data_IF_358972099003
#
_entry.id   IF_358972099003
#
_cell.length_a   1.000
_cell.length_b   1.000
_cell.length_c   1.000
_cell.angle_alpha   90.00
_cell.angle_beta   90.00
_cell.angle_gamma   90.00
#
_symmetry.space_group_name_H-M   'P 1'
#
loop_
_entity.id
_entity.type
_entity.pdbx_description
1 polymer ?
#
# COMPACT_ATOMS: atom_id res chain seq x y z
N UNK A 1 0.26 -5.36 -31.07
CA UNK A 1 -0.75 -4.68 -31.87
C UNK A 1 -1.53 -3.79 -30.25
N UNK A 2 -1.81 -2.37 -30.62
CA UNK A 2 -2.36 -1.90 -29.30
C UNK A 2 -3.90 -1.53 -29.01
N UNK A 3 -4.46 -1.95 -27.94
CA UNK A 3 -6.16 -1.49 -27.59
C UNK A 3 -6.15 -0.22 -28.05
N UNK A 4 -7.40 0.45 -27.95
CA UNK A 4 -7.81 1.96 -27.41
C UNK A 4 -7.70 2.53 -26.40
N UNK A 5 -8.01 3.43 -25.84
CA UNK A 5 -7.95 3.90 -24.94
C UNK A 5 -9.07 3.61 -24.02
N UNK A 6 -10.02 3.08 -24.90
CA UNK A 6 -11.10 2.91 -24.31
C UNK A 6 -11.09 1.53 -23.35
N UNK A 7 -10.35 0.70 -24.05
CA UNK A 7 -10.28 -0.94 -24.47
C UNK A 7 -9.04 -1.07 -23.00
N UNK A 8 -8.04 -0.15 -23.06
CA UNK A 8 -7.36 0.08 -21.99
C UNK A 8 -8.16 0.46 -20.38
N UNK A 9 -8.64 0.73 -20.51
CA UNK A 9 -9.34 1.97 -19.36
C UNK A 9 -10.54 0.64 -19.00
N UNK A 10 -11.16 -0.25 -19.63
CA UNK A 10 -12.01 -1.25 -19.28
C UNK A 10 -11.27 -2.48 -18.49
N UNK A 11 -9.79 -2.58 -19.10
CA UNK A 11 -9.34 -3.58 -18.23
C UNK A 11 -8.60 -3.24 -16.86
N UNK A 12 -8.32 -2.11 -17.28
CA UNK A 12 -7.94 -1.59 -15.51
C UNK A 12 -8.75 -1.11 -14.46
N UNK A 13 -10.19 -0.77 -15.17
CA UNK A 13 -11.48 -0.49 -14.28
C UNK A 13 -11.50 -2.16 -13.78
N UNK A 14 -11.64 -2.72 -14.53
CA UNK A 14 -12.40 -4.57 -14.97
C UNK A 14 -11.21 -5.48 -13.62
N UNK A 15 -10.07 -4.71 -13.14
CA UNK A 15 -9.00 -5.07 -12.49
C UNK A 15 -8.87 -5.27 -11.58
N UNK A 16 -9.14 -3.39 -11.20
CA UNK A 16 -9.34 -3.02 -9.82
C UNK A 16 -10.53 -3.21 -9.25
N UNK A 17 -12.08 -3.31 -9.99
CA UNK A 17 -12.72 -4.02 -9.57
C UNK A 17 -13.28 -5.74 -9.15
N UNK A 18 -12.56 -6.12 -9.71
CA UNK A 18 -12.39 -7.65 -9.49
C UNK A 18 -11.16 -8.20 -8.29
N UNK A 19 -10.49 -7.38 -8.01
CA UNK A 19 -9.58 -7.12 -7.04
C UNK A 19 -9.78 -6.87 -5.92
N UNK A 20 -10.68 -5.94 -5.68
CA UNK A 20 -11.40 -4.58 -4.50
C UNK A 20 -12.68 -5.80 -4.31
N UNK A 21 -13.23 -6.63 -4.78
CA UNK A 21 -14.42 -8.00 -5.11
C UNK A 21 -14.13 -9.18 -3.57
N UNK A 22 -12.66 -9.22 -3.64
CA UNK A 22 -10.94 -10.36 -3.35
C UNK A 22 -11.59 -11.50 -4.30
N UNK A 23 -11.76 -11.85 -5.83
CA UNK A 23 -11.17 -12.51 -6.87
C UNK A 23 -10.02 -12.87 -6.88
N UNK A 24 -9.35 -14.06 -7.10
CA UNK A 24 -7.95 -14.39 -7.15
C UNK A 24 -7.44 -14.05 -8.41
N UNK A 25 -6.22 -12.99 -7.96
CA UNK A 25 -5.52 -12.56 -8.81
C UNK A 25 -5.21 -12.90 -10.18
N UNK A 26 -4.19 -14.33 -9.86
CA UNK A 26 -4.71 -15.15 -10.98
C UNK A 26 -5.49 -15.32 -12.29
N UNK A 27 -7.04 -15.35 -11.31
CA UNK A 27 -8.29 -15.58 -12.02
C UNK A 27 -8.51 -14.38 -12.93
N UNK A 28 -8.24 -12.70 -12.55
CA UNK A 28 -8.25 -12.12 -12.93
C UNK A 28 -7.72 -11.56 -13.97
N UNK A 29 -6.49 -11.90 -13.45
CA UNK A 29 -5.24 -12.13 -14.72
C UNK A 29 -5.61 -12.50 -16.62
N UNK A 30 -5.61 -14.01 -15.99
CA UNK A 30 -6.24 -15.32 -17.07
C UNK A 30 -7.74 -14.54 -17.44
N UNK A 31 -8.29 -13.58 -16.99
CA UNK A 31 -9.64 -13.17 -17.89
C UNK A 31 -9.00 -11.86 -18.09
N UNK A 32 -8.53 -11.22 -17.67
CA UNK A 32 -7.65 -10.17 -18.85
C UNK A 32 -6.75 -10.17 -20.05
N UNK A 33 -6.24 -11.09 -19.97
CA UNK A 33 -5.28 -11.64 -21.05
C UNK A 33 -7.11 -12.10 -22.22
N UNK A 34 -7.82 -13.08 -22.33
CA UNK A 34 -8.78 -13.05 -22.98
C UNK A 34 -9.56 -12.12 -23.04
N UNK A 35 -9.84 -11.11 -22.41
CA UNK A 35 -10.68 -9.81 -22.89
C UNK A 35 -9.75 -8.98 -23.20
N UNK A 36 -8.20 -9.02 -23.31
CA UNK A 36 -7.40 -8.34 -24.59
C UNK A 36 -7.50 -8.72 -25.86
N UNK A 37 -7.42 -10.13 -25.58
CA UNK A 37 -7.66 -10.80 -27.56
C UNK A 37 -9.13 -10.26 -28.01
N UNK A 38 -9.87 -10.36 -27.19
CA UNK A 38 -11.41 -9.94 -27.42
C UNK A 38 -11.60 -8.65 -27.82
N UNK A 39 -10.72 -7.43 -27.17
CA UNK A 39 -10.41 -5.97 -27.66
C UNK A 39 -10.01 -5.89 -29.18
N UNK A 40 -8.49 -6.26 -29.21
CA UNK A 40 -7.60 -6.80 -30.14
C UNK A 40 -8.47 -6.95 -31.44
N UNK A 41 -9.37 -8.15 -31.12
CA UNK A 41 -9.99 -8.82 -32.34
C UNK A 41 -11.53 -7.84 -33.15
N UNK A 42 -12.07 -7.29 -32.21
CA UNK A 42 -13.72 -6.65 -32.16
C UNK A 42 -13.09 -4.90 -32.80
N UNK A 43 -11.96 -4.44 -31.94
CA UNK A 43 -11.78 -3.33 -32.34
C UNK A 43 -10.70 -3.33 -34.03
N UNK A 44 -10.18 -3.80 -34.09
CA UNK A 44 -9.90 -4.41 -35.85
C UNK A 44 -11.38 -4.51 -36.94
N UNK A 45 -11.81 -4.79 -36.06
CA UNK A 45 -14.01 -4.64 -37.18
C UNK A 45 -14.98 -3.76 -36.65
N UNK A 46 -13.93 -2.51 -36.19
CA UNK A 46 -14.46 -1.42 -35.82
C UNK A 46 -15.60 -1.58 -34.93
N UNK A 47 -15.40 -2.78 -33.95
CA UNK A 47 -16.43 -2.75 -32.86
C UNK A 47 -15.99 -2.00 -31.09
N UNK A 48 -16.71 -1.05 -30.69
CA UNK A 48 -16.29 -0.83 -29.22
C UNK A 48 -16.49 -1.64 -28.13
N UNK A 49 -16.13 -1.11 -27.22
CA UNK A 49 -16.35 -1.73 -25.86
C UNK A 49 -17.39 -2.42 -25.14
N UNK A 50 -18.28 -2.22 -25.63
CA UNK A 50 -20.23 -1.95 -25.65
C UNK A 50 -20.23 -2.90 -26.47
N UNK A 51 -19.93 -2.97 -27.38
CA UNK A 51 -20.33 -3.84 -28.29
C UNK A 51 -19.75 -4.99 -28.44
N UNK A 52 -18.94 -5.76 -27.62
CA UNK A 52 -17.85 -6.64 -26.95
C UNK A 52 -18.80 -7.36 -25.86
N UNK A 53 -18.54 -5.99 -24.76
CA UNK A 53 -19.01 -6.40 -23.35
C UNK A 53 -20.19 -5.85 -22.75
N UNK A 54 -20.62 -5.04 -23.56
CA UNK A 54 -22.15 -4.70 -23.22
C UNK A 54 -22.53 -3.42 -23.25
N UNK A 55 -23.49 -2.69 -22.88
CA UNK A 55 -23.63 -1.00 -22.66
C UNK A 55 -23.02 -0.68 -21.16
N UNK A 56 -23.36 -1.83 -20.47
CA UNK A 56 -22.46 -1.62 -18.58
C UNK A 56 -21.47 -2.54 -18.65
N UNK A 57 -20.17 -1.97 -18.68
CA UNK A 57 -19.07 -2.34 -18.47
C UNK A 57 -18.95 -3.30 -16.87
N UNK A 58 -19.51 -2.08 -16.05
CA UNK A 58 -19.45 -2.65 -14.34
C UNK A 58 -20.57 -3.91 -13.82
N UNK A 59 -21.57 -3.68 -14.88
CA UNK A 59 -22.32 -4.33 -14.81
C UNK A 59 -22.32 -5.80 -15.42
N UNK A 60 -21.30 -6.06 -16.27
CA UNK A 60 -20.28 -7.24 -17.33
C UNK A 60 -19.60 -7.57 -15.54
N UNK A 61 -18.73 -6.80 -15.22
CA UNK A 61 -17.61 -6.77 -14.02
C UNK A 61 -18.36 -7.30 -12.81
N UNK A 62 -19.46 -7.15 -12.29
CA UNK A 62 -20.17 -7.74 -11.45
C UNK A 62 -20.88 -8.87 -11.79
N UNK A 63 -21.30 -9.14 -12.74
CA UNK A 63 -21.61 -11.19 -12.97
C UNK A 63 -20.94 -11.22 -12.92
N UNK A 64 -19.48 -11.20 -13.62
CA UNK A 64 -18.46 -12.29 -13.62
C UNK A 64 -18.09 -12.42 -12.39
N UNK A 65 -17.75 -11.22 -11.32
CA UNK A 65 -17.76 -11.09 -10.14
C UNK A 65 -18.07 -12.45 -8.97
N UNK A 66 -19.61 -12.33 -9.95
CA UNK A 66 -20.22 -13.80 -9.22
C UNK A 66 -19.97 -15.01 -9.31
N UNK A 67 -19.43 -15.08 -10.24
CA UNK A 67 -19.19 -16.31 -10.72
C UNK A 67 -17.86 -17.13 -10.58
N UNK A 68 -16.90 -16.18 -10.16
CA UNK A 68 -15.62 -16.54 -9.97
C UNK A 68 -15.64 -16.16 -8.55
N UNK A 69 -14.44 -17.20 -8.68
CA UNK A 69 -13.79 -18.25 -6.57
C UNK A 69 -13.34 -16.94 -6.18
N UNK A 70 -14.04 -16.81 -4.92
CA UNK A 70 -13.19 -15.97 -3.94
C UNK A 70 -12.13 -16.15 -3.30
N UNK A 71 -10.83 -15.42 -3.16
CA UNK A 71 -9.33 -15.65 -2.72
C UNK A 71 -9.82 -14.87 -0.88
N UNK A 72 -10.66 -15.72 -0.38
CA UNK A 72 -10.45 -15.09 1.17
C UNK A 72 -9.39 -15.61 2.21
N UNK A 73 -8.71 -16.61 1.84
CA UNK A 73 -7.80 -17.11 2.53
C UNK A 73 -6.57 -16.29 1.82
N UNK A 74 -5.46 -16.08 0.65
CA UNK A 74 -5.04 -15.22 0.53
C UNK A 74 -4.97 -13.53 0.80
N UNK A 75 -6.15 -13.15 0.52
CA UNK A 75 -6.52 -11.71 1.40
C UNK A 75 -6.56 -11.46 2.29
N UNK A 76 -6.96 -12.36 3.51
CA UNK A 76 -6.44 -12.50 4.65
C UNK A 76 -4.86 -12.30 5.26
N UNK A 77 -4.32 -12.79 4.35
CA UNK A 77 -2.64 -13.33 4.82
C UNK A 77 -2.59 -11.64 4.16
N UNK A 78 -2.53 -11.25 3.19
CA UNK A 78 -1.89 -10.68 2.45
C UNK A 78 -1.98 -8.88 3.47
N UNK A 79 -3.46 -8.79 4.04
CA UNK A 79 -3.92 -7.99 5.12
C UNK A 79 -2.65 -8.08 6.25
N UNK A 80 -2.72 -9.41 7.22
CA UNK A 80 -1.96 -9.27 7.80
C UNK A 80 -0.37 -8.90 7.98
N UNK A 81 0.21 -9.62 6.73
CA UNK A 81 1.67 -9.53 6.50
C UNK A 81 1.41 -7.89 6.14
N UNK A 82 0.51 -7.10 5.72
CA UNK A 82 0.40 -5.35 5.76
C UNK A 82 0.63 -4.75 6.90
N UNK A 83 -0.55 -5.53 7.96
CA UNK A 83 -0.27 -4.90 9.05
C UNK A 83 0.77 -4.79 10.14
N UNK A 84 1.62 -6.46 9.49
CA UNK A 84 2.77 -6.32 10.40
C UNK A 84 4.10 -5.82 9.93
N UNK A 85 4.50 -5.64 8.30
CA UNK A 85 4.94 -4.30 7.55
C UNK A 85 4.58 -3.25 8.16
N UNK A 86 4.07 -2.56 8.29
CA UNK A 86 2.95 -1.17 8.18
C UNK A 86 3.81 -1.03 9.45
N UNK A 87 3.14 -1.92 11.03
CA UNK A 87 3.07 -1.75 12.49
C UNK A 87 4.50 -1.91 12.58
N UNK A 88 5.26 -2.66 12.32
CA UNK A 88 6.50 -3.43 12.89
C UNK A 88 7.44 -2.27 12.56
N UNK A 89 7.27 -1.83 10.62
CA UNK A 89 8.53 -0.41 10.61
C UNK A 89 7.94 0.51 11.14
N UNK A 90 6.66 1.03 11.75
CA UNK A 90 6.08 2.19 12.80
C UNK A 90 6.80 2.04 14.12
N UNK A 91 6.88 0.85 14.79
CA UNK A 91 7.31 0.41 15.97
C UNK A 91 8.88 0.65 16.02
N UNK A 92 9.08 0.36 14.81
CA UNK A 92 11.11 0.04 14.58
C UNK A 92 11.80 1.51 14.72
N UNK A 93 10.95 2.27 14.06
CA UNK A 93 11.21 3.52 13.42
C UNK A 93 11.12 4.42 14.93
N UNK A 94 10.21 4.66 15.72
CA UNK A 94 9.37 4.63 17.16
C UNK A 94 10.83 4.51 17.73
N UNK A 95 10.86 3.64 18.18
CA UNK A 95 11.63 3.35 18.85
C UNK A 95 13.24 3.87 18.34
N UNK A 96 13.99 3.62 17.42
CA UNK A 96 14.99 4.33 17.27
C UNK A 96 15.14 5.52 17.31
N UNK A 97 14.18 6.15 16.58
CA UNK A 97 14.18 7.43 16.16
C UNK A 97 13.56 8.87 17.71
N UNK A 98 12.20 7.92 17.84
CA UNK A 98 11.54 8.55 18.74
C UNK A 98 11.34 8.99 20.12
N UNK A 99 12.21 8.19 20.53
CA UNK A 99 12.40 8.31 21.99
C UNK A 99 13.95 8.91 22.63
N UNK A 100 13.64 10.01 22.65
CA UNK A 100 15.30 10.69 23.44
C UNK A 100 15.78 10.56 24.10
N UNK A 101 15.29 9.82 25.43
CA UNK A 101 15.58 9.21 26.27
C UNK A 101 16.09 7.66 26.19
N UNK A 102 15.98 7.17 24.92
CA UNK A 102 16.43 5.91 24.67
C UNK A 102 15.64 5.12 25.45
N UNK A 103 14.58 4.89 25.90
CA UNK A 103 13.37 4.01 26.54
C UNK A 103 12.20 4.46 26.07
N UNK A 104 11.89 3.14 25.20
CA UNK A 104 10.44 3.10 24.39
C UNK A 104 9.55 2.96 25.60
N UNK A 105 8.29 4.03 25.24
CA UNK A 105 6.77 4.14 26.04
C UNK A 105 6.05 3.97 24.94
N UNK A 106 5.10 2.95 25.51
CA UNK A 106 4.08 2.75 24.22
C UNK A 106 2.69 3.21 25.03
N UNK A 107 1.93 3.48 24.72
CA UNK A 107 0.98 4.14 25.12
C UNK A 107 -0.69 3.47 24.84
N UNK A 108 -1.67 4.14 25.86
CA UNK A 108 -3.22 2.92 25.23
C UNK A 108 -3.51 3.90 24.11
N UNK A 109 -3.77 4.87 23.80
CA UNK A 109 -3.95 5.52 22.70
C UNK A 109 -3.18 4.82 21.73
N UNK A 110 -2.04 5.04 21.40
CA UNK A 110 -1.26 4.40 20.69
C UNK A 110 -1.04 2.74 20.29
N UNK A 111 -1.15 2.14 21.25
CA UNK A 111 -1.71 0.68 21.23
C UNK A 111 -3.04 0.35 20.09
N UNK A 112 -3.86 1.23 20.82
CA UNK A 112 -5.20 0.90 20.40
C UNK A 112 -6.03 2.06 19.02
N UNK A 113 -5.30 3.05 18.96
CA UNK A 113 -5.56 4.31 17.62
C UNK A 113 -5.21 3.85 16.72
N UNK A 114 -3.67 3.01 16.51
CA UNK A 114 -2.89 3.26 15.16
C UNK A 114 -2.98 1.63 14.69
N UNK A 115 -4.02 0.76 15.35
CA UNK A 115 -4.82 -0.47 14.49
C UNK A 115 -5.75 0.10 14.02
N UNK A 116 -7.02 1.06 14.90
CA UNK A 116 -7.80 1.46 14.35
C UNK A 116 -7.79 2.12 13.29
N UNK A 117 -6.47 3.24 13.53
CA UNK A 117 -6.62 3.94 12.07
C UNK A 117 -5.95 2.87 10.99
N UNK A 118 -5.35 2.61 10.90
CA UNK A 118 -5.05 1.50 10.05
C UNK A 118 -5.92 0.68 9.40
N UNK A 119 -6.57 -0.19 9.46
CA UNK A 119 -7.82 -0.79 9.49
C UNK A 119 -8.79 -0.31 8.67
N UNK A 120 -9.16 1.28 9.48
CA UNK A 120 -9.90 2.03 8.62
C UNK A 120 -8.84 2.77 6.91
N UNK A 121 -8.34 2.68 7.59
CA UNK A 121 -7.06 3.43 6.08
C UNK A 121 -6.83 1.93 4.96
N UNK A 122 -7.37 0.77 5.60
CA UNK A 122 -7.19 -0.52 4.30
C UNK A 122 -8.65 -0.60 3.84
N UNK A 123 -9.80 -0.65 4.52
CA UNK A 123 -11.18 -0.96 4.52
C UNK A 123 -11.74 -0.13 3.26
N UNK A 124 -11.27 1.64 3.89
CA UNK A 124 -11.54 3.09 2.99
C UNK A 124 -10.62 3.09 1.78
N UNK A 125 -9.72 2.23 1.82
CA UNK A 125 -8.92 2.26 0.42
C UNK A 125 -9.26 1.30 -0.59
N UNK A 126 -9.86 -0.09 0.02
CA UNK A 126 -10.60 -0.97 -0.77
C UNK A 126 -11.75 -0.72 -1.13
N UNK A 127 -12.80 0.03 -0.30
CA UNK A 127 -13.92 0.65 -0.99
C UNK A 127 -14.16 1.81 -1.45
N UNK A 128 -12.51 2.31 -1.66
CA UNK A 128 -12.79 4.06 -2.49
C UNK A 128 -12.74 3.24 -4.07
N UNK A 129 -11.36 2.48 -3.99
CA UNK A 129 -11.28 1.69 -5.18
C UNK A 129 -12.03 1.70 -5.83
N UNK A 130 -13.18 0.36 -5.50
CA UNK A 130 -13.85 -0.47 -5.69
C UNK A 130 -15.22 1.08 -6.66
N UNK A 131 -15.43 1.75 -5.64
CA UNK A 131 -16.47 2.53 -5.80
C UNK A 131 -15.93 3.40 -7.00
N UNK A 132 -14.39 3.70 -7.34
CA UNK A 132 -14.09 4.86 -8.34
C UNK A 132 -14.18 3.88 -9.83
N UNK A 133 -14.21 2.56 -9.55
CA UNK A 133 -13.86 1.65 -10.85
C UNK A 133 -14.76 1.97 -11.64
N UNK A 134 -14.89 1.87 -12.65
CA UNK A 134 -15.78 2.38 -13.70
C UNK A 134 -16.31 4.19 -13.75
N UNK A 135 -15.67 5.00 -12.99
CA UNK A 135 -15.57 6.11 -13.12
C UNK A 135 -15.50 7.06 -13.91
N UNK A 136 -15.39 8.28 -14.39
CA UNK A 136 -14.14 8.92 -14.71
C UNK A 136 -13.24 9.70 -14.33
N UNK A 137 -12.17 9.76 -14.78
CA UNK A 137 -11.17 10.30 -13.76
C UNK A 137 -11.06 11.31 -12.69
N UNK A 138 -11.93 11.82 -13.16
CA UNK A 138 -12.07 13.13 -12.09
C UNK A 138 -12.56 12.65 -11.07
N UNK A 139 -13.56 11.62 -10.95
CA UNK A 139 -14.43 11.33 -9.70
C UNK A 139 -13.43 10.28 -9.19
N UNK A 140 -12.66 9.12 -9.55
CA UNK A 140 -11.37 8.94 -9.21
C UNK A 140 -10.77 9.44 -8.57
N UNK A 141 -9.80 10.26 -8.77
CA UNK A 141 -9.11 11.22 -8.29
C UNK A 141 -9.29 11.62 -6.89
N UNK A 142 -10.92 12.25 -6.96
CA UNK A 142 -11.54 13.25 -5.88
C UNK A 142 -11.91 12.03 -5.08
N UNK A 143 -11.75 10.90 -5.04
CA UNK A 143 -12.73 9.74 -3.88
C UNK A 143 -10.99 9.04 -3.47
N UNK A 144 -10.57 9.00 -4.52
CA UNK A 144 -8.88 8.61 -3.67
C UNK A 144 -8.31 9.73 -2.88
N UNK A 145 -8.41 10.69 -3.24
CA UNK A 145 -7.82 12.11 -2.55
C UNK A 145 -8.37 12.13 -1.02
N UNK A 146 -9.56 12.31 -1.11
CA UNK A 146 -10.59 12.14 0.09
C UNK A 146 -10.10 10.96 1.25
N UNK A 147 -9.93 9.66 0.59
CA UNK A 147 -9.59 8.55 1.31
C UNK A 147 -8.39 8.94 2.02
N UNK A 148 -7.35 9.19 1.22
CA UNK A 148 -5.55 9.30 1.75
C UNK A 148 -5.60 10.42 2.34
N UNK A 149 -6.50 11.42 2.57
CA UNK A 149 -6.43 12.57 3.75
C UNK A 149 -7.14 11.78 4.99
N UNK A 150 -8.14 11.03 5.03
CA UNK A 150 -8.51 10.75 6.17
C UNK A 150 -7.80 9.57 7.18
N UNK A 151 -6.88 9.31 7.07
CA UNK A 151 -5.82 8.58 7.72
C UNK A 151 -4.82 9.80 8.40
N UNK A 152 -4.66 10.44 7.76
CA UNK A 152 -3.59 12.10 7.60
C UNK A 152 -4.55 12.77 8.88
N UNK A 153 -5.87 13.43 8.97
CA UNK A 153 -6.45 13.53 10.08
C UNK A 153 -6.69 12.86 11.37
N UNK A 154 -7.20 11.57 11.18
CA UNK A 154 -7.00 10.78 12.32
C UNK A 154 -5.85 10.47 13.11
N UNK A 155 -4.81 10.31 12.43
CA UNK A 155 -3.35 10.58 13.14
C UNK A 155 -2.82 11.76 13.48
N UNK A 156 -3.35 12.79 13.12
CA UNK A 156 -3.32 13.98 13.82
C UNK A 156 -4.12 13.96 15.13
N UNK A 157 -5.47 13.60 14.86
CA UNK A 157 -6.44 13.69 16.11
C UNK A 157 -5.51 12.88 17.02
N UNK A 158 -5.21 11.61 16.45
CA UNK A 158 -4.71 10.77 17.44
C UNK A 158 -3.02 11.57 18.55
N UNK A 159 -2.40 12.19 17.55
CA UNK A 159 -1.44 12.93 18.80
C UNK A 159 -1.93 13.77 19.29
N UNK A 160 -3.03 14.70 19.06
CA UNK A 160 -3.76 15.55 20.28
C UNK A 160 -3.95 13.90 21.14
N UNK A 161 -4.85 13.72 21.03
CA UNK A 161 -5.56 12.39 21.66
C UNK A 161 -4.50 11.68 22.91
N UNK A 162 -3.46 11.02 22.37
CA UNK A 162 -2.35 10.81 22.97
C UNK A 162 -1.63 11.81 23.91
N UNK A 163 -1.59 13.01 23.60
CA UNK A 163 -0.87 14.22 24.56
C UNK A 163 -2.02 14.35 25.50
N UNK A 164 -3.05 13.82 25.44
CA UNK A 164 -4.44 14.63 26.72
C UNK A 164 -4.51 13.51 27.40
N UNK A 165 -4.66 12.38 27.20
CA UNK A 165 -5.14 10.91 27.33
C UNK A 165 -4.03 10.00 26.98
N UNK A 166 -2.44 9.84 26.75
CA UNK A 166 -2.22 8.63 26.54
C UNK A 166 -1.76 8.71 27.81
N UNK A 167 -1.74 7.15 28.56
CA UNK A 167 -1.09 6.59 29.91
C UNK A 167 -0.62 5.75 29.21
N UNK A 168 0.93 5.56 30.11
CA UNK A 168 2.17 4.56 29.10
C UNK A 168 1.15 3.49 29.74
N UNK A 169 1.41 2.80 29.13
CA UNK A 169 1.02 1.12 29.43
C UNK A 169 2.28 0.15 29.15
N UNK A 170 3.12 0.21 28.08
CA UNK A 170 4.12 0.14 28.39
C UNK A 170 5.69 0.67 28.37
N UNK A 171 5.99 0.53 29.48
CA UNK A 171 7.36 1.03 29.64
C UNK A 171 8.90 0.24 29.80
N UNK A 172 9.80 0.39 28.85
CA UNK A 172 11.06 -0.48 28.65
C UNK A 172 11.85 0.04 29.07
N UNK A 173 12.76 -0.22 29.70
CA UNK A 173 14.61 -0.20 29.95
C UNK A 173 15.40 0.28 28.57
N UNK A 174 16.28 0.76 28.75
CA UNK A 174 17.06 0.94 27.77
C UNK A 174 17.36 -0.43 26.81
N UNK A 175 18.13 -1.21 27.97
CA UNK A 175 18.59 -2.67 27.33
C UNK A 175 17.57 -3.43 26.17
N UNK A 176 15.97 -3.46 27.30
CA UNK A 176 14.76 -3.51 26.69
C UNK A 176 14.70 -3.79 24.63
N UNK A 177 14.66 -2.24 25.50
CA UNK A 177 14.61 -1.48 23.91
C UNK A 177 15.28 -1.80 23.21
N UNK A 178 16.32 -1.87 23.05
CA UNK A 178 17.47 -2.13 22.15
C UNK A 178 16.98 -3.41 21.85
N UNK A 179 16.96 -4.58 22.43
CA UNK A 179 16.10 -6.14 22.25
C UNK A 179 15.29 -6.03 21.10
N UNK A 180 14.48 -5.18 21.66
CA UNK A 180 12.77 -5.07 20.60
C UNK A 180 13.21 -4.70 19.51
N UNK A 181 14.14 -3.42 19.43
CA UNK A 181 14.31 -2.87 18.40
C UNK A 181 15.27 -4.21 17.30
N UNK A 182 15.81 -4.80 17.81
CA UNK A 182 16.58 -5.72 17.18
C UNK A 182 15.80 -7.26 16.37
N UNK A 183 14.92 -7.51 17.48
CA UNK A 183 13.82 -8.44 16.91
C UNK A 183 12.85 -7.82 15.95
N UNK A 184 12.39 -6.61 16.05
CA UNK A 184 11.75 -6.40 14.88
C UNK A 184 11.97 -5.71 13.76
N UNK A 185 13.66 -5.49 13.70
CA UNK A 185 14.24 -5.47 12.67
C UNK A 185 14.74 -6.38 11.74
N UNK A 186 14.99 -7.70 12.83
CA UNK A 186 15.69 -9.08 12.09
C UNK A 186 13.83 -9.62 11.25
N UNK A 187 12.67 -9.57 12.42
CA UNK A 187 11.06 -10.44 11.51
C UNK A 187 11.05 -8.99 10.36
N UNK A 188 11.32 -7.88 10.43
CA UNK A 188 11.15 -6.96 9.24
C UNK A 188 11.54 -7.56 7.96
N UNK A 189 12.99 -7.62 8.16
CA UNK A 189 14.20 -8.12 7.62
C UNK A 189 13.88 -9.39 6.88
N UNK A 190 13.60 -10.25 7.47
CA UNK A 190 13.01 -11.47 7.08
C UNK A 190 11.77 -11.68 6.19
N UNK A 191 10.98 -10.59 6.88
CA UNK A 191 9.49 -10.30 5.71
C UNK A 191 9.55 -9.79 4.38
N UNK A 192 10.94 -8.56 4.56
CA UNK A 192 10.82 -7.90 3.43
C UNK A 192 11.98 -8.73 1.92
N UNK A 193 12.39 -9.85 2.91
CA UNK A 193 12.85 -10.74 1.89
C UNK A 193 12.28 -11.48 1.02
N UNK A 194 11.43 -11.92 2.03
CA UNK A 194 10.71 -13.16 1.59
C UNK A 194 9.48 -13.02 0.89
N UNK A 195 9.21 -11.54 0.87
CA UNK A 195 8.32 -10.66 0.20
C UNK A 195 8.95 -10.01 -1.52
N UNK A 196 9.81 -9.30 -1.31
CA UNK A 196 10.71 -8.64 -2.62
C UNK A 196 11.90 -9.36 -2.85
N UNK A 197 12.55 -10.32 -2.03
CA UNK A 197 13.58 -11.01 -2.54
C UNK A 197 14.59 -10.06 -1.92
N UNK A 198 16.21 -10.48 -2.42
CA UNK A 198 17.09 -9.03 -2.12
C UNK A 198 16.85 -7.53 -2.21
N UNK A 199 15.77 -7.32 -2.57
CA UNK A 199 15.44 -5.88 -3.13
C UNK A 199 14.65 -5.57 -1.65
N UNK A 200 14.05 -6.23 -1.09
CA UNK A 200 13.75 -5.99 0.30
C UNK A 200 14.43 -5.32 1.36
N UNK A 201 15.83 -5.88 0.97
CA UNK A 201 16.91 -5.33 1.95
C UNK A 201 17.04 -3.84 1.78
N UNK A 202 16.96 -3.46 0.52
CA UNK A 202 16.88 -2.12 0.39
C UNK A 202 16.10 -1.29 0.67
N UNK A 203 14.90 -1.86 0.35
CA UNK A 203 13.51 -1.13 0.81
C UNK A 203 13.33 -0.74 2.12
N UNK A 204 13.79 -1.50 3.18
CA UNK A 204 13.82 -1.54 4.30
C UNK A 204 15.08 -0.64 4.82
N UNK A 205 16.27 -0.98 4.33
CA UNK A 205 17.50 -0.03 4.87
C UNK A 205 17.66 1.41 4.80
N UNK A 206 17.32 1.78 3.22
CA UNK A 206 17.63 2.78 2.65
C UNK A 206 16.87 4.04 3.26
N UNK A 207 15.33 3.86 3.31
CA UNK A 207 14.63 4.91 4.59
C UNK A 207 15.24 5.09 5.85
N UNK A 208 15.65 3.82 6.46
CA UNK A 208 16.09 4.37 7.75
C UNK A 208 17.68 4.59 7.91
N UNK A 209 18.40 4.30 7.02
CA UNK A 209 19.68 5.70 6.89
C UNK A 209 19.46 6.74 6.67
N UNK A 210 18.25 7.32 5.47
CA UNK A 210 18.20 8.51 5.64
C UNK A 210 17.56 9.20 6.67
N UNK A 211 16.56 8.29 7.43
CA UNK A 211 15.91 8.83 8.73
C UNK A 211 17.12 8.86 9.76
N UNK A 212 18.20 8.25 9.83
CA UNK A 212 19.20 8.50 10.65
C UNK A 212 20.39 10.06 9.95
N UNK A 213 20.47 9.62 9.24
CA UNK A 213 21.52 10.83 8.65
C UNK A 213 20.67 12.46 8.40
N UNK A 214 19.46 12.24 9.17
CA UNK A 214 18.72 13.50 9.09
C UNK A 214 18.34 13.89 10.41
N UNK A 215 18.67 12.72 11.13
CA UNK A 215 17.91 12.32 12.71
C UNK A 215 18.25 14.07 13.22
N UNK A 216 19.67 14.25 13.33
CA UNK A 216 20.42 15.78 14.00
C UNK A 216 19.89 16.97 13.26
N UNK A 217 19.70 16.57 11.77
CA UNK A 217 19.77 18.20 10.69
C UNK A 217 18.63 18.94 11.13
N UNK A 218 16.88 17.68 11.44
CA UNK A 218 15.91 18.14 11.83
C UNK A 218 15.57 19.35 12.57
N UNK A 219 16.29 19.51 13.72
CA UNK A 219 16.02 20.16 15.26
C UNK A 219 16.56 21.43 14.58
N UNK A 220 17.61 21.52 13.20
CA UNK A 220 18.37 22.98 12.76
C UNK A 220 17.22 23.56 11.55
N UNK A 221 16.57 23.03 11.19
CA UNK A 221 16.00 23.36 10.02
C UNK A 221 14.74 22.28 9.42
N UNK A 222 13.43 23.22 9.35
CA UNK A 222 12.18 22.63 9.17
C UNK A 222 12.26 22.17 7.42
N UNK A 223 13.53 22.60 6.82
CA UNK A 223 13.84 22.43 5.53
C UNK A 223 14.16 21.22 5.17
N UNK A 224 14.83 20.58 6.47
CA UNK A 224 15.38 19.57 6.39
C UNK A 224 14.66 18.00 6.86
N UNK A 225 13.48 18.63 7.35
CA UNK A 225 12.83 17.65 7.55
C UNK A 225 11.80 17.30 6.08
N UNK A 226 11.54 18.26 5.30
CA UNK A 226 10.71 18.40 3.98
C UNK A 226 11.56 17.55 3.42
N UNK A 227 13.25 17.89 3.00
CA UNK A 227 14.14 16.82 2.52
C UNK A 227 14.24 15.62 2.74
N UNK A 228 13.72 15.42 4.25
CA UNK A 228 13.97 14.02 4.50
C UNK A 228 12.64 12.76 3.98
N UNK A 229 11.57 13.76 3.88
CA UNK A 229 10.28 13.17 3.76
C UNK A 229 10.41 13.01 2.28
N UNK A 230 11.13 13.86 1.61
CA UNK A 230 10.93 13.51 -0.25
C UNK A 230 11.79 12.62 -0.53
N UNK A 231 13.35 12.67 0.17
CA UNK A 231 13.85 11.11 0.27
C UNK A 231 13.73 10.33 0.16
N UNK A 232 13.14 10.13 1.61
CA UNK A 232 12.57 8.80 1.66
C UNK A 232 11.63 8.14 0.32
N UNK A 233 10.36 9.13 -0.11
CA UNK A 233 9.53 8.88 -1.02
C UNK A 233 10.04 8.81 -2.36
N UNK A 234 11.59 9.74 -2.71
CA UNK A 234 12.30 9.56 -4.07
C UNK A 234 12.96 7.65 -4.05
N UNK A 235 13.59 7.91 -2.96
CA UNK A 235 14.55 6.75 -2.89
C UNK A 235 13.14 5.40 -3.02
N UNK A 236 12.06 4.65 -2.10
CA UNK A 236 10.92 4.01 -2.12
C UNK A 236 10.83 4.40 -3.69
N UNK A 237 10.48 5.10 -4.31
CA UNK A 237 10.02 4.83 -5.84
C UNK A 237 11.33 4.64 -7.02
N UNK A 238 12.59 5.19 -6.58
CA UNK A 238 13.82 5.32 -7.24
C UNK A 238 14.13 3.12 -7.64
N UNK A 239 13.98 3.02 -5.93
CA UNK A 239 14.04 0.95 -5.75
C UNK A 239 13.05 0.17 -6.60
N UNK A 240 11.64 0.81 -6.55
CA UNK A 240 11.08 0.05 -7.59
C UNK A 240 10.77 0.15 -8.54
N UNK A 241 11.23 1.16 -9.61
CA UNK A 241 11.85 1.13 -10.75
C UNK A 241 12.48 0.22 -11.36
N UNK A 242 13.71 0.41 -10.08
CA UNK A 242 14.80 -0.57 -10.81
C UNK A 242 14.34 -2.07 -10.04
N UNK A 243 13.27 -2.65 -9.39
CA UNK A 243 13.34 -3.68 -9.07
C UNK A 243 12.35 -4.31 -10.48
N UNK A 244 11.34 -3.33 -11.00
CA UNK A 244 10.52 -3.93 -12.31
C UNK A 244 11.44 -3.64 -13.57
N UNK A 245 12.43 -3.01 -14.10
CA UNK A 245 13.67 -3.03 -14.84
C UNK A 245 14.71 -4.18 -14.46
N UNK A 246 14.53 -4.89 -13.41
CA UNK A 246 15.13 -6.13 -13.47
C UNK A 246 14.53 -7.59 -13.98
N UNK A 247 13.00 -7.56 -13.57
CA UNK A 247 12.14 -8.59 -13.99
C UNK A 247 12.20 -8.49 -15.05
N UNK A 248 11.36 -7.12 -15.76
CA UNK A 248 11.76 -7.05 -17.21
C UNK A 248 13.02 -7.94 -18.25
N UNK A 249 13.82 -8.27 -17.69
CA UNK A 249 15.07 -8.39 -17.81
C UNK A 249 15.10 -9.72 -17.81
N UNK A 250 14.35 -10.45 -16.95
CA UNK A 250 14.28 -11.95 -16.59
C UNK A 250 13.07 -12.75 -17.53
N UNK A 251 11.91 -11.79 -18.06
CA UNK A 251 11.15 -12.53 -18.75
C UNK A 251 11.38 -12.45 -20.09
N UNK A 252 12.22 -12.05 -20.60
CA UNK A 252 12.85 -11.07 -21.91
C UNK A 252 13.98 -12.65 -22.14
N UNK A 253 14.88 -13.19 -21.52
CA UNK A 253 15.77 -14.34 -21.66
C UNK A 253 14.94 -15.61 -20.80
#
# INVERSE_FOLDING_TARGET
MKISKEGEKFLIDTKVYLITKGIKEEDVDAFLEDAELHLIEGEKKGKTVSDIFGDSPKEYAEELAKEMEKDKSGSIKSILGMIIGIGGYWLLTNILFGSPDQQFTLTNVQLIGYPIVLIITIIGTIVAFRMSSFKSKLVEFGMIYVIVMVPILLLVLLMFMNKWYGTPVLQLATMQTYILAAIIFLLLLIGEVYVLGWMGVFVLIVPLMIMFLFKDLEESNVFWGITKVLLMYGSIYGLMKWSLKIEERKSMN
#
